data_IF_517340979667
#
_entry.id   IF_517340979667
#
_cell.length_a   1.000
_cell.length_b   1.000
_cell.length_c   1.000
_cell.angle_alpha   90.00
_cell.angle_beta   90.00
_cell.angle_gamma   90.00
#
_symmetry.space_group_name_H-M   'P 1'
#
loop_
_entity.id
_entity.type
_entity.pdbx_description
1 polymer ?
#
# COMPACT_ATOMS: atom_id res chain seq x y z
N UNK A 1 4.76 -7.72 -2.07
CA UNK A 1 5.65 -6.80 -2.94
C UNK A 1 5.72 -5.41 -1.91
N UNK A 2 4.87 -4.83 -1.17
CA UNK A 2 4.50 -3.77 -0.74
C UNK A 2 5.74 -3.48 0.69
N UNK A 3 5.81 -4.82 1.40
CA UNK A 3 6.33 -4.75 2.60
C UNK A 3 7.85 -4.65 2.37
N UNK A 4 8.27 -5.88 0.94
CA UNK A 4 9.64 -6.01 0.49
C UNK A 4 10.22 -4.58 0.23
N UNK A 5 9.09 -3.44 -0.73
CA UNK A 5 9.78 -2.76 -1.02
C UNK A 5 9.98 -1.81 0.12
N UNK A 6 9.26 -1.48 1.15
CA UNK A 6 9.08 -0.21 2.57
C UNK A 6 10.32 -1.07 3.15
N UNK A 7 10.57 -2.16 3.26
CA UNK A 7 12.10 -2.69 4.12
C UNK A 7 13.01 -2.19 2.78
N UNK A 8 13.18 -2.43 1.70
CA UNK A 8 14.39 -1.94 1.01
C UNK A 8 14.63 -0.87 1.30
N UNK A 9 13.67 0.25 1.25
CA UNK A 9 13.66 1.75 0.87
C UNK A 9 14.10 2.28 2.21
N UNK A 10 13.85 1.29 3.67
CA UNK A 10 14.45 1.78 4.58
C UNK A 10 15.61 0.95 4.99
N UNK A 11 16.15 -0.04 4.47
CA UNK A 11 17.72 -0.34 4.70
C UNK A 11 18.43 0.67 3.75
N UNK A 12 17.49 1.11 3.11
CA UNK A 12 18.87 2.74 2.05
C UNK A 12 18.79 3.69 2.66
N UNK A 13 17.98 3.58 4.02
CA UNK A 13 18.98 5.26 5.33
C UNK A 13 17.45 5.78 4.73
N UNK A 14 16.23 5.76 4.23
CA UNK A 14 15.36 6.31 4.03
C UNK A 14 13.91 6.26 5.26
N UNK A 15 13.77 7.39 5.50
CA UNK A 15 12.28 7.17 6.53
C UNK A 15 11.10 6.59 6.21
N UNK A 16 10.83 5.84 6.57
CA UNK A 16 9.61 5.31 5.21
C UNK A 16 8.43 4.80 6.62
N UNK A 17 7.41 4.81 5.61
CA UNK A 17 6.25 4.70 6.80
C UNK A 17 5.19 3.35 5.45
N UNK A 18 5.12 2.51 6.31
CA UNK A 18 3.60 1.42 5.15
C UNK A 18 2.48 2.30 5.59
N UNK A 19 1.61 2.56 5.03
CA UNK A 19 0.01 3.05 4.95
C UNK A 19 -0.36 1.44 4.36
N UNK A 20 -1.41 0.89 5.19
CA UNK A 20 -2.47 0.08 4.68
C UNK A 20 -3.72 0.33 4.41
N UNK A 21 -4.33 0.23 3.33
CA UNK A 21 -5.01 1.09 2.69
C UNK A 21 -6.28 -0.08 2.14
N UNK A 22 -6.32 -1.05 2.47
CA UNK A 22 -7.43 -2.01 2.70
C UNK A 22 -8.22 -2.65 3.74
N UNK A 23 -9.39 -3.19 3.58
CA UNK A 23 -10.50 -3.56 4.67
C UNK A 23 -9.42 -4.35 5.13
N UNK A 24 -9.00 -5.34 4.65
CA UNK A 24 -8.38 -6.50 5.27
C UNK A 24 -7.07 -6.49 6.20
N UNK A 25 -6.96 -5.37 6.34
CA UNK A 25 -5.96 -4.20 7.21
C UNK A 25 -4.48 -5.36 7.81
N UNK A 26 -4.00 -6.24 7.02
CA UNK A 26 -2.62 -7.43 7.78
C UNK A 26 -1.58 -6.60 6.57
N UNK A 27 -1.20 -5.46 6.32
CA UNK A 27 -0.26 -4.97 5.27
C UNK A 27 0.94 -4.59 5.95
N UNK A 28 0.88 -4.35 7.00
CA UNK A 28 1.99 -4.34 7.76
C UNK A 28 2.08 -5.53 8.64
N UNK A 29 1.54 -6.02 8.61
CA UNK A 29 2.00 -7.69 9.74
C UNK A 29 3.46 -8.21 9.03
N UNK A 30 4.28 -8.07 7.72
CA UNK A 30 5.19 -8.41 7.59
C UNK A 30 6.49 -7.39 8.57
N UNK A 31 5.88 -6.40 8.22
CA UNK A 31 7.05 -5.84 8.99
C UNK A 31 6.74 -5.25 10.44
N UNK A 32 6.07 -5.69 10.83
CA UNK A 32 6.09 -5.94 12.59
C UNK A 32 5.66 -7.37 13.10
N UNK A 33 6.60 -7.88 12.15
CA UNK A 33 6.62 -9.52 13.20
C UNK A 33 5.67 -10.25 12.71
N UNK A 34 4.40 -9.96 11.73
CA UNK A 34 3.12 -11.17 12.23
C UNK A 34 1.95 -10.21 13.36
N UNK A 35 2.88 -9.33 13.49
CA UNK A 35 1.27 -8.90 14.53
C UNK A 35 0.60 -7.82 13.45
N UNK A 36 -0.87 -7.94 13.96
CA UNK A 36 -1.70 -7.02 13.42
C UNK A 36 -1.76 -6.01 14.20
N UNK A 37 -1.43 -4.62 13.98
CA UNK A 37 -1.71 -3.15 13.98
C UNK A 37 -3.26 -2.88 14.35
N UNK A 38 -2.93 -2.07 15.25
CA UNK A 38 -4.86 -1.57 15.83
C UNK A 38 -4.77 -0.80 14.51
N UNK A 39 -6.20 -0.58 13.78
CA UNK A 39 -6.23 0.23 13.01
C UNK A 39 -7.24 1.80 12.92
N UNK A 40 -6.53 2.44 12.61
CA UNK A 40 -7.19 3.91 12.32
C UNK A 40 -8.41 3.97 12.91
N UNK A 41 -9.48 3.09 12.28
CA UNK A 41 -11.23 3.20 12.77
C UNK A 41 -11.38 2.86 13.80
N UNK A 42 -10.59 1.39 14.00
CA UNK A 42 -11.16 1.10 15.71
C UNK A 42 -10.22 2.10 16.75
N UNK A 43 -9.14 2.78 16.49
CA UNK A 43 -9.03 3.99 17.54
C UNK A 43 -9.88 5.06 17.60
N UNK A 44 -10.23 5.75 16.34
CA UNK A 44 -10.94 6.36 16.20
C UNK A 44 -12.57 6.17 17.00
N UNK A 45 -13.28 4.73 16.71
CA UNK A 45 -14.07 4.57 17.55
C UNK A 45 -13.89 4.75 18.99
N UNK A 46 -12.77 4.09 19.82
CA UNK A 46 -12.56 4.37 21.23
C UNK A 46 -12.34 5.77 21.58
N UNK A 47 -11.45 6.23 20.89
CA UNK A 47 -11.63 8.25 21.60
C UNK A 47 -12.76 8.50 21.13
N UNK A 48 -14.16 8.38 20.34
CA UNK A 48 -15.33 8.76 20.50
C UNK A 48 -16.50 7.84 21.37
N UNK A 49 -16.14 6.86 21.56
CA UNK A 49 -16.79 6.29 22.91
C UNK A 49 -16.61 7.11 23.98
N UNK A 50 -15.02 7.18 24.41
CA UNK A 50 -14.69 8.12 25.30
C UNK A 50 -15.20 9.69 25.30
N UNK A 51 -16.01 10.09 24.27
CA UNK A 51 -15.96 11.44 23.86
C UNK A 51 -14.79 12.41 24.02
N UNK A 52 -13.98 11.95 23.54
CA UNK A 52 -12.60 12.31 23.40
C UNK A 52 -11.66 12.50 21.85
N UNK A 53 -12.62 12.47 20.91
CA UNK A 53 -12.05 12.48 19.44
C UNK A 53 -11.52 13.46 18.99
N UNK A 54 -10.74 14.47 19.92
CA UNK A 54 -10.37 15.50 19.77
C UNK A 54 -8.70 15.52 20.22
N UNK A 55 -8.56 14.05 21.27
CA UNK A 55 -7.41 13.99 22.06
C UNK A 55 -6.62 13.21 21.11
N UNK A 56 -7.39 12.27 20.06
CA UNK A 56 -6.60 11.48 18.87
C UNK A 56 -5.43 11.89 18.47
N UNK A 57 -4.34 11.37 18.68
CA UNK A 57 -2.94 11.83 18.05
C UNK A 57 -1.92 10.83 17.18
N UNK A 58 -1.36 11.34 17.09
CA UNK A 58 -0.51 10.67 15.75
C UNK A 58 -0.20 9.01 16.09
N UNK A 59 0.70 9.65 17.60
CA UNK A 59 0.81 8.27 18.47
C UNK A 59 0.14 6.92 18.22
N UNK A 60 -1.41 7.42 18.38
CA UNK A 60 -2.59 6.11 18.25
C UNK A 60 -2.64 5.29 16.99
N UNK A 61 -2.12 5.86 16.27
CA UNK A 61 -2.51 5.46 14.52
C UNK A 61 -1.17 4.88 13.85
N UNK A 62 -0.28 5.82 14.28
CA UNK A 62 1.01 5.37 13.83
C UNK A 62 2.28 4.43 14.77
N UNK A 63 2.39 2.99 14.24
CA UNK A 63 3.39 2.39 15.38
C UNK A 63 4.38 2.57 14.31
N UNK A 64 5.86 2.27 15.40
CA UNK A 64 7.35 1.92 14.74
C UNK A 64 7.67 1.32 16.01
N UNK A 65 7.94 0.40 14.49
CA UNK A 65 9.21 -1.03 14.68
C UNK A 65 10.94 -0.55 14.27
N UNK A 66 11.26 -1.56 14.62
CA UNK A 66 12.94 -1.87 14.48
C UNK A 66 13.11 -2.54 13.22
N UNK A 67 12.89 -2.92 12.41
CA UNK A 67 13.32 -4.19 11.09
C UNK A 67 14.74 -4.60 11.18
N UNK A 68 15.95 -3.90 12.19
CA UNK A 68 17.33 -4.03 12.78
C UNK A 68 17.68 -3.05 14.17
N UNK A 69 17.99 -3.78 14.58
CA UNK A 69 18.87 -2.33 15.77
C UNK A 69 19.21 -1.23 15.31
N UNK A 70 18.50 -0.01 14.90
CA UNK A 70 18.63 1.36 14.43
C UNK A 70 18.20 1.27 13.32
N UNK A 71 17.60 0.40 12.90
CA UNK A 71 16.87 0.71 11.15
C UNK A 71 15.46 0.76 11.50
N UNK A 72 14.99 2.01 11.63
CA UNK A 72 13.76 2.28 12.20
C UNK A 72 12.42 2.01 10.94
N UNK A 73 11.39 1.70 11.58
CA UNK A 73 9.97 1.65 10.19
C UNK A 73 8.69 1.95 10.50
N UNK A 74 8.05 2.60 10.16
CA UNK A 74 6.68 3.19 10.48
C UNK A 74 5.55 2.38 9.99
N UNK A 75 4.67 2.01 10.27
CA UNK A 75 2.90 1.52 9.79
C UNK A 75 2.26 2.15 10.52
N UNK A 76 0.76 2.04 9.75
CA UNK A 76 -0.40 2.70 9.89
C UNK A 76 -1.27 1.83 9.09
N UNK A 77 -2.54 0.95 10.08
CA UNK A 77 -3.46 0.41 9.20
C UNK A 77 -4.91 1.36 8.98
N UNK A 78 -5.33 1.76 7.75
CA UNK A 78 -6.33 2.53 7.80
C UNK A 78 -7.71 1.55 8.59
N UNK A 79 -7.49 0.53 7.86
CA UNK A 79 -9.04 -0.81 8.43
C UNK A 79 -9.68 -0.10 7.36
N UNK A 80 -10.97 -1.32 7.84
CA UNK A 80 -12.03 -1.08 7.07
C UNK A 80 -13.70 -1.03 8.04
N UNK A 81 -14.48 -1.21 7.11
CA UNK A 81 -15.91 -0.97 8.16
C UNK A 81 -15.61 -2.40 8.76
N UNK A 82 -16.63 -3.24 9.49
CA UNK A 82 -16.84 -4.11 10.20
C UNK A 82 -17.42 -5.30 9.00
N UNK A 83 -16.92 -6.31 9.31
CA UNK A 83 -17.18 -7.17 8.45
C UNK A 83 -18.92 -7.21 7.85
N UNK A 84 -19.83 -7.10 7.10
CA UNK A 84 -20.45 -7.08 6.23
C UNK A 84 -21.39 -6.10 6.74
N UNK A 85 -20.81 -5.20 6.67
CA UNK A 85 -21.45 -3.70 7.48
C UNK A 85 -20.98 -2.65 6.82
N UNK A 86 -20.93 -1.20 6.57
CA UNK A 86 -20.38 0.02 6.06
C UNK A 86 -20.18 0.27 4.34
N UNK A 87 -19.11 1.21 4.44
CA UNK A 87 -18.31 1.14 3.03
C UNK A 87 -16.60 0.87 2.78
N UNK A 88 -16.17 0.14 2.20
CA UNK A 88 -14.80 0.20 2.67
C UNK A 88 -14.12 1.47 1.80
N UNK A 89 -14.69 2.11 0.45
CA UNK A 89 -14.07 3.41 0.60
C UNK A 89 -14.07 4.38 1.66
N UNK A 90 -15.60 4.33 2.46
CA UNK A 90 -15.95 5.78 3.07
C UNK A 90 -15.06 5.67 4.03
N UNK A 91 -14.64 4.44 4.32
CA UNK A 91 -13.90 4.35 5.79
C UNK A 91 -12.15 4.44 5.26
N UNK A 92 -11.78 4.36 4.04
CA UNK A 92 -10.55 4.60 3.05
C UNK A 92 -10.15 6.32 3.14
N UNK A 93 -11.55 6.87 3.12
CA UNK A 93 -11.99 8.36 2.78
C UNK A 93 -11.64 9.31 3.89
N UNK A 94 -12.43 8.92 4.64
CA UNK A 94 -12.79 8.88 5.98
C UNK A 94 -10.98 9.23 6.88
N UNK A 95 -10.05 8.24 7.05
CA UNK A 95 -9.06 7.93 7.22
C UNK A 95 -8.08 8.48 6.61
N UNK A 96 -8.03 8.81 5.75
CA UNK A 96 -7.42 9.88 5.03
C UNK A 96 -7.25 11.66 5.63
N UNK A 97 -8.51 11.35 5.55
CA UNK A 97 -8.82 12.78 6.28
C UNK A 97 -8.33 13.19 7.87
N UNK A 98 -8.46 11.77 9.06
CA UNK A 98 -7.88 11.90 9.96
C UNK A 98 -6.65 11.55 10.09
N UNK A 99 -6.02 11.51 9.04
CA UNK A 99 -4.37 11.43 8.75
C UNK A 99 -3.87 13.02 8.46
N UNK A 100 -4.88 13.77 7.50
CA UNK A 100 -4.50 14.89 7.24
C UNK A 100 -4.27 15.90 8.21
N UNK A 101 -5.50 15.70 8.93
CA UNK A 101 -5.68 16.31 10.14
C UNK A 101 -5.11 16.38 11.64
N UNK A 102 -4.15 15.10 11.29
CA UNK A 102 -2.84 14.78 12.09
C UNK A 102 -1.67 15.26 11.57
N UNK A 103 -1.61 16.09 10.46
CA UNK A 103 -0.49 16.75 9.35
C UNK A 103 0.24 15.50 8.95
N UNK A 104 -0.32 14.71 8.56
CA UNK A 104 0.06 13.84 7.58
C UNK A 104 1.30 14.35 6.44
N UNK A 105 0.89 15.74 5.76
CA UNK A 105 2.12 16.70 4.98
C UNK A 105 3.21 17.20 6.36
N UNK A 106 3.23 17.07 7.17
CA UNK A 106 4.53 17.59 8.15
C UNK A 106 5.14 16.26 8.51
N UNK A 107 4.61 15.45 8.37
CA UNK A 107 5.53 14.53 9.37
C UNK A 107 7.17 14.23 8.35
N UNK A 108 7.99 13.89 9.15
CA UNK A 108 9.58 14.10 8.31
C UNK A 108 9.47 12.42 8.07
N UNK A 109 8.87 12.39 7.08
CA UNK A 109 9.42 10.99 6.15
C UNK A 109 9.32 11.15 4.48
N UNK A 110 10.37 10.43 4.10
CA UNK A 110 11.05 10.61 2.49
C UNK A 110 9.66 9.67 1.79
N UNK A 111 9.12 8.59 2.67
CA UNK A 111 8.37 7.76 1.84
C UNK A 111 7.15 7.38 2.85
N UNK A 112 5.82 7.71 2.01
CA UNK A 112 4.86 7.28 2.46
C UNK A 112 4.11 5.67 1.47
N UNK A 113 4.61 4.65 1.62
CA UNK A 113 4.50 3.63 0.73
C UNK A 113 2.86 3.35 1.04
N UNK A 114 1.90 3.15 0.21
CA UNK A 114 0.42 2.80 0.45
C UNK A 114 0.13 1.98 -0.51
N UNK A 115 -0.54 0.63 0.60
CA UNK A 115 -1.33 -0.48 0.09
C UNK A 115 -2.57 -0.81 -0.42
N UNK A 116 -3.03 -0.23 -1.41
CA UNK A 116 -4.24 0.05 -2.22
C UNK A 116 -4.36 -1.23 -2.65
N UNK A 117 -6.41 -1.80 -2.39
CA UNK A 117 -6.88 -2.74 -2.79
C UNK A 117 -7.39 -2.65 -4.50
N UNK A 118 -6.49 -3.03 -5.16
CA UNK A 118 -6.67 -3.05 -6.52
C UNK A 118 -8.12 -3.54 -7.48
N UNK A 119 -8.92 -4.47 -6.67
CA UNK A 119 -10.38 -4.92 -7.54
C UNK A 119 -10.88 -4.13 -8.14
N UNK A 120 -11.00 -3.03 -7.50
CA UNK A 120 -12.31 -2.10 -7.26
C UNK A 120 -11.72 -0.69 -7.42
N UNK A 121 -11.95 0.62 -7.72
CA UNK A 121 -11.22 1.68 -8.29
C UNK A 121 -12.81 2.62 -8.32
N UNK A 122 -13.08 2.59 -7.13
CA UNK A 122 -14.25 3.26 -6.98
C UNK A 122 -14.47 4.38 -5.82
N UNK A 123 -15.50 5.47 -6.48
CA UNK A 123 -15.33 6.11 -4.74
C UNK A 123 -14.20 6.26 -3.83
N UNK A 124 -14.12 5.86 -2.78
CA UNK A 124 -13.14 6.37 -1.54
C UNK A 124 -12.08 5.46 -2.39
N UNK A 125 -11.85 4.25 -2.49
CA UNK A 125 -10.33 3.68 -3.03
C UNK A 125 -9.86 4.74 -4.74
N UNK A 126 -10.79 5.58 -4.92
CA UNK A 126 -9.90 6.10 -5.87
C UNK A 126 -9.50 7.35 -4.94
N UNK A 127 -9.41 7.81 -3.85
CA UNK A 127 -8.90 8.97 -3.16
C UNK A 127 -7.88 9.78 -3.52
N UNK A 128 -6.50 8.44 -3.29
CA UNK A 128 -5.57 8.52 -3.80
C UNK A 128 -4.89 9.04 -4.94
N UNK A 129 -6.19 8.77 -6.08
CA UNK A 129 -5.94 9.55 -7.55
C UNK A 129 -6.94 10.61 -7.44
N UNK A 130 -7.95 11.07 -7.35
CA UNK A 130 -8.92 11.50 -7.23
C UNK A 130 -8.54 13.01 -6.55
N UNK A 131 -7.48 12.99 -5.39
CA UNK A 131 -7.52 14.12 -4.61
C UNK A 131 -5.84 14.44 -4.73
N UNK A 132 -5.21 13.60 -5.45
CA UNK A 132 -3.71 13.59 -6.11
C UNK A 132 -2.84 13.42 -4.92
N UNK A 133 -3.04 12.70 -3.37
CA UNK A 133 -2.34 12.43 -2.21
C UNK A 133 -1.40 11.37 -2.65
N UNK A 134 -1.37 10.74 -3.76
CA UNK A 134 0.17 9.58 -4.26
C UNK A 134 0.76 10.39 -5.20
N UNK A 135 1.54 11.14 -5.20
CA UNK A 135 2.25 11.28 -6.33
C UNK A 135 2.47 10.30 -7.65
N UNK A 136 3.19 9.34 -7.11
CA UNK A 136 3.14 7.77 -7.88
C UNK A 136 2.48 6.66 -7.43
N UNK A 137 2.25 6.10 -8.98
CA UNK A 137 1.26 4.96 -8.82
C UNK A 137 1.94 3.64 -9.00
N UNK A 138 2.58 2.84 -8.70
CA UNK A 138 2.86 1.19 -9.22
C UNK A 138 2.00 0.28 -9.32
N UNK A 139 1.62 -0.55 -10.37
CA UNK A 139 0.53 -1.51 -10.40
C UNK A 139 1.43 -2.42 -10.66
N UNK A 140 1.20 -3.15 -9.18
CA UNK A 140 1.37 -5.06 -9.51
C UNK A 140 0.63 -5.57 -9.87
N UNK A 141 0.88 -6.89 -11.26
CA UNK A 141 0.47 -7.28 -12.07
C UNK A 141 0.97 -8.86 -12.09
N UNK A 142 -0.09 -9.70 -12.14
CA UNK A 142 0.59 -11.05 -12.82
C UNK A 142 0.00 -11.28 -14.47
N UNK A 143 0.53 -12.52 -14.93
CA UNK A 143 0.11 -12.69 -16.36
C UNK A 143 -1.53 -13.52 -16.55
N UNK A 144 -2.33 -13.21 -15.49
CA UNK A 144 -3.22 -13.53 -15.51
C UNK A 144 -4.29 -12.43 -16.22
N UNK A 145 -5.59 -12.81 -16.33
CA UNK A 145 -6.55 -11.82 -17.54
C UNK A 145 -7.25 -10.91 -16.36
N UNK A 146 -6.95 -11.58 -15.29
CA UNK A 146 -7.87 -10.75 -13.92
C UNK A 146 -6.92 -10.00 -13.38
N UNK A 147 -6.15 -10.37 -12.88
CA UNK A 147 -5.09 -9.17 -12.79
C UNK A 147 -4.41 -7.98 -14.15
N UNK A 148 -4.62 -7.88 -14.75
CA UNK A 148 -4.47 -7.28 -15.88
C UNK A 148 -6.05 -6.56 -16.24
N UNK A 149 -6.69 -7.36 -16.34
CA UNK A 149 -8.28 -6.39 -16.32
C UNK A 149 -8.22 -5.19 -14.82
N UNK A 150 -7.64 -5.55 -13.98
CA UNK A 150 -7.80 -4.55 -12.39
C UNK A 150 -6.66 -3.42 -13.30
N UNK A 151 -5.73 -3.76 -13.56
CA UNK A 151 -4.50 -3.08 -13.91
C UNK A 151 -4.67 -2.35 -14.86
N UNK A 152 -5.82 -2.58 -16.22
CA UNK A 152 -5.92 -1.77 -16.78
C UNK A 152 -7.40 -0.46 -16.11
N UNK A 153 -8.29 -0.75 -15.57
CA UNK A 153 -9.16 -0.12 -14.72
C UNK A 153 -8.39 0.81 -14.03
N UNK A 154 -7.37 0.61 -13.14
CA UNK A 154 -6.35 1.67 -12.19
C UNK A 154 -5.91 2.35 -13.42
N UNK A 155 -5.14 2.15 -14.32
CA UNK A 155 -4.67 2.92 -15.34
C UNK A 155 -5.66 4.05 -16.25
N UNK A 156 -6.60 3.54 -16.87
CA UNK A 156 -8.19 4.54 -16.85
C UNK A 156 -8.05 5.13 -15.72
N UNK A 157 -8.36 4.89 -14.69
CA UNK A 157 -8.85 5.53 -13.72
C UNK A 157 -7.73 6.51 -13.08
N UNK A 158 -6.70 6.00 -13.17
CA UNK A 158 -5.54 7.40 -13.09
C UNK A 158 -5.57 8.47 -14.30
N UNK A 159 -5.25 7.83 -15.65
CA UNK A 159 -5.39 8.99 -16.87
C UNK A 159 -6.63 9.95 -16.95
N UNK A 160 -8.29 9.51 -16.24
CA UNK A 160 -8.98 10.52 -16.43
C UNK A 160 -8.81 11.07 -15.15
N UNK A 161 -8.48 10.61 -14.09
CA UNK A 161 -8.26 11.69 -13.05
C UNK A 161 -6.75 13.13 -13.38
N UNK A 162 -5.72 12.42 -14.28
CA UNK A 162 -4.79 13.21 -14.56
C UNK A 162 -5.36 14.31 -15.61
N UNK A 163 -6.68 13.75 -16.73
CA UNK A 163 -7.04 14.78 -17.57
C UNK A 163 -7.85 15.33 -17.10
N UNK A 164 -8.49 15.50 -15.86
CA UNK A 164 -9.15 16.78 -14.68
C UNK A 164 -8.19 17.44 -14.44
N UNK A 165 -6.98 17.55 -14.38
CA UNK A 165 -5.64 18.51 -14.10
C UNK A 165 -5.21 17.27 -12.35
N UNK A 166 -5.36 16.66 -12.02
CA UNK A 166 -4.35 15.67 -11.15
C UNK A 166 -3.13 15.53 -11.12
N UNK A 167 -2.34 15.76 -10.19
CA UNK A 167 -0.78 15.53 -10.86
C UNK A 167 -0.37 13.83 -10.59
N UNK A 168 -1.29 12.67 -9.94
CA UNK A 168 -0.66 11.47 -9.78
C UNK A 168 -0.19 11.08 -11.29
N UNK A 169 1.22 10.20 -11.40
CA UNK A 169 1.78 9.61 -12.26
C UNK A 169 1.94 8.34 -12.12
N UNK A 170 1.55 7.51 -13.25
CA UNK A 170 1.61 5.92 -12.93
C UNK A 170 2.81 5.52 -13.59
N UNK A 171 3.72 5.34 -12.77
CA UNK A 171 5.13 4.55 -13.14
C UNK A 171 5.66 3.61 -13.76
N UNK A 172 4.81 2.70 -13.34
CA UNK A 172 5.20 1.66 -14.53
C UNK A 172 3.91 0.14 -13.72
N UNK A 173 4.32 -0.60 -14.12
CA UNK A 173 3.91 -2.28 -14.10
C UNK A 173 5.15 -2.81 -13.06
N UNK A 174 4.65 -3.88 -11.94
CA UNK A 174 5.52 -4.76 -11.29
C UNK A 174 5.30 -6.00 -11.66
N UNK A 175 5.69 -7.16 -12.55
CA UNK A 175 5.34 -8.16 -13.15
C UNK A 175 5.57 -8.98 -11.95
N UNK A 176 4.39 -9.69 -10.75
CA UNK A 176 4.56 -10.13 -9.99
C UNK A 176 4.84 -11.72 -9.71
N UNK A 177 5.21 -12.95 -9.30
CA UNK A 177 5.06 -13.78 -9.80
C UNK A 177 5.11 -14.64 -10.77
N UNK A 178 6.17 -14.11 -11.65
CA UNK A 178 6.28 -14.26 -12.80
C UNK A 178 6.91 -15.42 -13.04
N UNK A 179 6.12 -16.12 -13.79
CA UNK A 179 5.98 -17.62 -14.11
C UNK A 179 7.22 -17.94 -15.78
N UNK A 180 7.37 -16.21 -16.46
CA UNK A 180 8.01 -16.40 -17.49
C UNK A 180 7.35 -15.86 -18.69
N UNK A 181 5.82 -15.94 -18.90
CA UNK A 181 5.03 -15.64 -19.69
C UNK A 181 5.21 -14.30 -20.47
N UNK A 182 4.66 -13.85 -21.38
CA UNK A 182 4.95 -12.75 -21.86
C UNK A 182 3.39 -11.35 -21.97
N UNK A 183 2.61 -12.49 -21.59
CA UNK A 183 1.26 -11.61 -21.87
C UNK A 183 0.91 -10.36 -21.16
N UNK A 184 2.10 -10.18 -20.03
CA UNK A 184 2.33 -8.88 -18.83
C UNK A 184 2.72 -8.05 -19.70
N UNK A 185 3.97 -8.30 -20.79
CA UNK A 185 4.57 -7.25 -21.61
C UNK A 185 3.74 -6.69 -22.65
N UNK A 186 3.06 -7.85 -23.38
CA UNK A 186 2.00 -7.92 -24.72
C UNK A 186 1.08 -6.24 -24.11
N UNK A 187 0.51 -6.36 -22.80
CA UNK A 187 -0.56 -5.39 -22.29
C UNK A 187 0.45 -4.35 -22.03
N UNK A 188 1.40 -4.22 -21.16
CA UNK A 188 2.44 -2.79 -21.25
C UNK A 188 2.92 -2.07 -22.34
N UNK A 189 3.04 -2.81 -23.11
CA UNK A 189 3.39 -2.71 -24.54
C UNK A 189 2.03 -1.97 -25.29
N UNK A 190 0.91 -2.26 -24.63
CA UNK A 190 -0.38 -1.88 -25.61
C UNK A 190 -0.95 -0.78 -24.81
N UNK A 191 -0.72 -0.45 -23.25
CA UNK A 191 -0.93 0.40 -22.49
C UNK A 191 -0.14 2.03 -22.23
N UNK A 192 1.40 1.57 -23.24
CA UNK A 192 2.57 2.27 -22.91
C UNK A 192 3.16 2.46 -21.19
N UNK A 193 2.51 1.83 -20.54
CA UNK A 193 3.03 1.57 -19.36
C UNK A 193 4.72 0.66 -19.26
N UNK A 194 5.89 0.78 -18.62
CA UNK A 194 6.48 0.27 -18.97
C UNK A 194 6.84 -0.70 -17.59
N UNK A 195 7.48 -2.08 -17.64
CA UNK A 195 7.92 -2.83 -16.61
C UNK A 195 9.11 -2.56 -15.90
N UNK A 196 8.58 -1.81 -14.55
CA UNK A 196 9.88 -1.83 -13.88
C UNK A 196 10.19 -2.53 -13.25
N UNK A 197 10.11 -3.91 -12.89
CA UNK A 197 10.37 -4.81 -11.85
C UNK A 197 9.66 -6.35 -12.29
N UNK A 198 10.46 -7.37 -12.32
CA UNK A 198 9.72 -8.80 -12.28
C UNK A 198 10.43 -9.71 -11.28
N UNK A 199 9.54 -10.09 -10.32
CA UNK A 199 9.41 -10.74 -8.63
C UNK A 199 9.15 -12.15 -9.29
N UNK A 200 10.22 -13.22 -9.37
CA UNK A 200 10.22 -14.41 -9.65
C UNK A 200 8.81 -15.46 -9.05
N UNK A 201 8.44 -16.14 -9.46
CA UNK A 201 7.58 -16.95 -8.44
C UNK A 201 8.30 -18.18 -7.57
N UNK A 202 8.63 -18.04 -6.98
CA UNK A 202 9.30 -18.77 -5.72
C UNK A 202 8.52 -19.04 -4.61
N UNK A 203 8.73 -20.30 -4.07
CA UNK A 203 7.94 -21.17 -3.17
C UNK A 203 8.75 -21.09 -1.66
N UNK A 204 9.69 -20.65 -1.50
CA UNK A 204 10.66 -20.55 -0.56
C UNK A 204 9.97 -18.97 0.03
N UNK A 205 10.05 -17.73 -0.71
CA UNK A 205 9.44 -16.83 -0.66
C UNK A 205 8.08 -16.35 -0.16
N UNK A 206 7.59 -17.61 -0.67
CA UNK A 206 5.60 -17.88 -0.07
C UNK A 206 5.73 -18.21 1.07
N UNK A 207 6.54 -18.86 1.36
CA UNK A 207 6.51 -19.48 2.68
C UNK A 207 6.73 -18.37 3.61
N UNK A 208 7.89 -17.80 3.25
CA UNK A 208 8.86 -16.54 3.98
C UNK A 208 7.04 -15.50 4.30
N UNK A 209 6.72 -15.14 2.96
CA UNK A 209 5.46 -14.40 2.92
C UNK A 209 4.42 -15.09 4.46
N UNK A 210 3.71 -16.49 4.00
CA UNK A 210 2.90 -16.94 5.02
C UNK A 210 3.53 -16.81 6.44
N UNK A 211 4.39 -16.91 6.60
CA UNK A 211 4.92 -17.08 7.86
C UNK A 211 5.51 -15.04 8.31
N UNK A 212 4.73 -14.37 7.35
CA UNK A 212 4.87 -12.72 7.73
C UNK A 212 6.69 -11.95 7.84
N UNK A 213 7.44 -13.05 7.02
CA UNK A 213 9.08 -12.85 7.02
C UNK A 213 9.17 -11.73 5.50
N UNK A 214 10.63 -11.23 5.58
CA UNK A 214 10.69 -10.38 4.41
C UNK A 214 11.23 -11.34 3.59
N UNK A 215 11.00 -11.08 2.09
CA UNK A 215 11.50 -12.17 1.46
C UNK A 215 13.29 -11.34 0.58
N UNK A 216 13.50 -10.25 1.74
CA UNK A 216 14.84 -10.36 1.65
C UNK A 216 16.42 -10.59 1.80
N UNK A 217 15.67 -11.61 3.10
CA UNK A 217 16.49 -12.56 3.60
C UNK A 217 17.13 -13.68 2.30
N UNK A 218 16.24 -14.13 0.92
CA UNK A 218 16.61 -14.74 0.49
C UNK A 218 17.49 -14.14 -0.80
N UNK A 219 18.45 -15.08 -1.23
CA UNK A 219 19.56 -14.07 -1.86
C UNK A 219 19.32 -13.57 -3.27
N UNK A 220 18.03 -14.14 -3.99
CA UNK A 220 17.87 -14.10 -5.85
C UNK A 220 16.58 -12.68 -5.04
N UNK A 221 16.43 -12.35 -4.01
CA UNK A 221 15.75 -10.90 -3.73
C UNK A 221 16.08 -9.89 -2.92
N UNK A 222 17.27 -10.50 -2.11
CA UNK A 222 18.15 -9.11 -1.59
C UNK A 222 18.88 -8.19 -2.28
N UNK A 223 19.22 -8.13 -3.85
CA UNK A 223 19.48 -7.64 -5.16
C UNK A 223 18.33 -7.32 -5.96
N UNK A 224 17.05 -7.22 -5.96
CA UNK A 224 15.66 -6.72 -6.53
C UNK A 224 15.48 -5.82 -5.78
#
# INVERSE_FOLDING_TARGET
FTSNLTARLTFDGFRVMQLGCDPKHDSCNTIFGGYSLPTLGEQWRLFKEAGKEDQLAVGDVIFRNDLRPGVPIFGCELGGPEVGRGCGGQGISSGFKTLEGLGMSKWDLDYIVMDFLGDVVCGGFATPLARSLAEHVIIVVGHDRQSLYAANNIAKAAQYFRSMGGSTHVLGLVVNRDDGSDTADLYARAVGLPILARVPLSRPVRELADACKLALEEPPFAAL
#
